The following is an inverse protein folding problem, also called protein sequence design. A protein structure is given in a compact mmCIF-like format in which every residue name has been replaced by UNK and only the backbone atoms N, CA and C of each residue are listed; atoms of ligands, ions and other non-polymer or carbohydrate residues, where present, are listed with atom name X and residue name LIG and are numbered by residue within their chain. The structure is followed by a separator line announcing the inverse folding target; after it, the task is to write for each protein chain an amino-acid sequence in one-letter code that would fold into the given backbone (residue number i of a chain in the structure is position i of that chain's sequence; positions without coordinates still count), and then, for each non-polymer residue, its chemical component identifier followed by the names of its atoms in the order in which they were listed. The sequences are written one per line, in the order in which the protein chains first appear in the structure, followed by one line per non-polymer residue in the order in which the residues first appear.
data_IF_406254679793
#
_entry.id   IF_406254679793
#
_cell.length_a   1.000
_cell.length_b   1.000
_cell.length_c   1.000
_cell.angle_alpha   90.00
_cell.angle_beta   90.00
_cell.angle_gamma   90.00
#
_symmetry.space_group_name_H-M   'P 1'
#
loop_
_entity.id
_entity.type
_entity.pdbx_description
1 polymer ?
#
# COMPACT_ATOMS: atom_id res chain seq x y z
N UNK A 1 -17.34 -7.09 -9.17
CA UNK A 1 -16.89 -6.64 -7.84
C UNK A 1 -15.33 -6.61 -7.90
N UNK A 2 -14.78 -6.20 -6.82
CA UNK A 2 -13.44 -6.00 -6.81
C UNK A 2 -13.10 -6.53 -5.79
N UNK A 3 -12.38 -7.68 -6.16
CA UNK A 3 -12.24 -8.76 -4.51
C UNK A 3 -11.17 -8.59 -3.68
N UNK A 4 -10.67 -6.93 -3.62
CA UNK A 4 -9.96 -6.30 -2.97
C UNK A 4 -10.04 -6.60 -1.32
N UNK A 5 -9.51 -6.90 -0.73
CA UNK A 5 -9.96 -7.34 1.01
C UNK A 5 -9.43 -6.27 2.03
N UNK A 6 -10.00 -6.06 3.04
CA UNK A 6 -9.84 -5.37 4.18
C UNK A 6 -9.76 -3.86 3.53
N UNK A 7 -10.44 -3.34 3.55
CA UNK A 7 -10.61 -1.98 2.52
C UNK A 7 -11.78 -1.08 3.86
N UNK A 8 -10.96 -0.12 3.79
CA UNK A 8 -11.33 1.76 3.60
C UNK A 8 -11.54 2.33 2.78
N UNK A 9 -11.99 3.23 2.34
CA UNK A 9 -11.93 4.69 2.29
C UNK A 9 -12.83 5.78 2.58
N UNK A 10 -12.06 6.93 2.89
CA UNK A 10 -12.79 8.58 3.21
C UNK A 10 -14.26 8.18 2.91
N UNK A 11 -14.39 7.96 1.38
CA UNK A 11 -15.56 8.18 1.26
C UNK A 11 -16.96 7.14 1.52
N UNK A 12 -16.72 6.21 1.99
CA UNK A 12 -17.19 5.01 2.87
C UNK A 12 -18.15 5.69 3.90
N UNK A 13 -17.35 6.90 4.56
CA UNK A 13 -17.36 7.70 6.18
C UNK A 13 -18.20 9.11 5.90
N UNK A 14 -17.73 10.14 4.92
CA UNK A 14 -18.26 11.26 4.42
C UNK A 14 -18.24 11.25 2.59
N UNK A 15 -19.01 12.48 2.68
CA UNK A 15 -18.88 12.76 0.95
C UNK A 15 -17.92 13.61 0.66
N UNK A 16 -17.42 13.10 -0.59
CA UNK A 16 -15.94 13.49 -1.24
C UNK A 16 -16.02 14.91 -1.55
N UNK A 17 -16.97 15.23 -1.78
CA UNK A 17 -16.96 17.48 -1.96
C UNK A 17 -17.17 18.04 -0.54
N UNK A 18 -16.56 16.89 0.42
CA UNK A 18 -16.30 17.57 1.54
C UNK A 18 -15.22 17.47 2.49
N UNK A 19 -14.51 17.81 1.71
CA UNK A 19 -12.70 16.91 2.32
C UNK A 19 -12.62 18.23 3.78
N UNK A 20 -11.95 16.65 4.47
CA UNK A 20 -11.52 16.89 5.98
C UNK A 20 -10.37 16.41 6.23
N UNK A 21 -9.62 16.59 7.06
CA UNK A 21 -8.33 16.32 7.89
C UNK A 21 -8.58 14.78 8.12
N UNK A 22 -9.21 14.30 8.90
CA UNK A 22 -9.32 13.26 9.88
C UNK A 22 -10.38 12.63 9.91
N UNK A 23 -9.85 10.92 9.64
CA UNK A 23 -11.72 10.04 9.12
C UNK A 23 -10.53 8.91 9.82
N UNK A 24 -11.95 7.87 10.57
CA UNK A 24 -12.02 6.74 10.87
C UNK A 24 -13.06 5.98 10.68
N UNK A 25 -12.88 4.71 10.50
CA UNK A 25 -13.90 3.73 10.66
C UNK A 25 -13.75 2.43 12.29
N UNK A 26 -14.57 1.90 12.40
CA UNK A 26 -13.91 0.77 13.64
C UNK A 26 -14.49 -0.39 12.13
N UNK A 27 -13.34 -1.96 12.72
CA UNK A 27 -13.43 -2.58 11.75
C UNK A 27 -13.30 -3.58 13.03
N UNK A 28 -14.60 -4.73 13.17
CA UNK A 28 -13.84 -6.24 13.84
C UNK A 28 -12.48 -6.46 13.41
N UNK A 29 -11.97 -7.53 14.38
CA UNK A 29 -10.82 -8.31 13.45
C UNK A 29 -10.40 -9.13 14.85
N UNK A 30 -10.07 -10.58 14.17
CA UNK A 30 -9.51 -11.48 15.04
C UNK A 30 -8.35 -11.19 15.70
N UNK A 31 -7.99 -10.02 15.89
CA UNK A 31 -6.90 -10.18 16.74
C UNK A 31 -6.45 -8.59 17.05
N UNK A 32 -6.00 -7.85 17.84
CA UNK A 32 -5.66 -6.54 18.29
C UNK A 32 -4.96 -6.01 17.14
N UNK A 33 -5.74 -4.59 16.38
CA UNK A 33 -5.16 -4.40 15.28
C UNK A 33 -3.95 -3.46 15.14
N UNK A 34 -3.40 -2.95 16.32
CA UNK A 34 -2.35 -1.87 16.22
C UNK A 34 -1.13 -1.99 15.34
N UNK A 35 -0.59 -2.95 14.97
CA UNK A 35 0.11 -3.08 14.44
C UNK A 35 -0.01 -3.97 12.69
N UNK A 36 -1.19 -3.79 12.56
CA UNK A 36 -1.67 -4.37 10.74
C UNK A 36 -0.44 -3.50 9.91
N UNK A 37 0.10 -4.26 8.81
CA UNK A 37 0.99 -3.54 7.63
C UNK A 37 -0.59 -3.29 6.72
N UNK A 38 -0.47 -1.77 6.66
CA UNK A 38 -1.32 -1.22 6.01
C UNK A 38 -0.91 -0.75 4.50
N UNK A 39 -1.15 -0.46 3.51
CA UNK A 39 -0.86 0.27 2.36
C UNK A 39 -1.93 1.28 1.54
N UNK A 40 -1.70 2.25 1.33
CA UNK A 40 -2.41 3.18 0.80
C UNK A 40 -2.85 2.39 -0.53
N UNK A 41 -3.73 2.36 -1.02
CA UNK A 41 -4.52 2.00 -2.21
C UNK A 41 -5.54 2.83 -2.95
N UNK A 42 -5.47 3.90 -2.13
CA UNK A 42 -6.53 5.24 -3.19
C UNK A 42 -5.60 6.70 -2.33
N UNK A 43 -5.86 7.69 -3.86
CA UNK A 43 -5.27 8.72 -3.31
C UNK A 43 -5.97 9.64 -4.33
N UNK A 44 -6.41 10.95 -3.55
CA UNK A 44 -7.24 12.05 -4.22
C UNK A 44 -6.83 13.26 -3.62
N UNK A 45 -5.78 14.27 -3.97
CA UNK A 45 -5.36 15.12 -2.93
C UNK A 45 -5.34 16.38 -4.02
N UNK A 46 -5.69 17.81 -3.35
CA UNK A 46 -5.43 19.04 -4.05
C UNK A 46 -3.86 19.11 -4.56
N UNK A 47 -3.70 19.97 -5.89
CA UNK A 47 -2.24 20.00 -6.15
C UNK A 47 -1.53 21.60 -5.42
N UNK A 48 -2.50 22.49 -4.79
CA UNK A 48 -1.98 23.63 -4.36
C UNK A 48 -1.15 23.56 -3.02
N UNK A 49 -1.93 22.54 -2.32
CA UNK A 49 -1.43 22.35 -1.11
C UNK A 49 -0.32 20.86 -0.97
N UNK A 50 -0.04 20.88 0.34
CA UNK A 50 1.32 19.53 0.35
C UNK A 50 0.03 18.34 0.35
N UNK A 51 1.29 17.08 0.12
CA UNK A 51 0.48 15.76 0.36
C UNK A 51 0.33 15.42 1.82
N UNK A 52 -0.07 15.70 2.32
CA UNK A 52 0.34 14.50 3.66
C UNK A 52 -0.46 13.62 3.97
N UNK A 53 -0.72 12.21 4.32
CA UNK A 53 -1.35 11.35 3.92
C UNK A 53 -0.82 10.83 5.06
N UNK A 54 -1.51 9.96 6.27
CA UNK A 54 -1.03 8.73 7.33
C UNK A 54 -2.35 7.73 7.56
N UNK A 55 -2.13 6.18 7.35
CA UNK A 55 -3.05 5.67 6.99
C UNK A 55 -2.06 4.80 8.60
N UNK A 56 -3.45 4.45 9.47
CA UNK A 56 -2.77 3.71 10.77
C UNK A 56 -4.26 2.91 11.19
N UNK A 57 -3.84 1.64 12.47
CA UNK A 57 -5.13 1.03 12.96
C UNK A 57 -4.88 2.29 14.95
N UNK A 58 -5.33 2.41 15.57
CA UNK A 58 -5.37 2.28 16.93
C UNK A 58 -6.37 1.99 17.51
N UNK A 59 -6.28 1.89 19.10
CA UNK A 59 -7.27 1.01 19.83
C UNK A 59 -7.16 -0.43 19.31
N UNK A 60 -7.18 -1.57 20.82
CA UNK A 60 -7.96 -2.92 20.46
C UNK A 60 -8.40 -3.20 21.74
N UNK A 61 -10.12 -2.74 21.50
CA UNK A 61 -10.85 -3.24 22.07
C UNK A 61 -11.25 -4.79 22.46
N UNK A 62 -10.86 -5.69 23.32
CA UNK A 62 -11.55 -7.08 23.35
C UNK A 62 -12.69 -7.13 23.43
N UNK A 63 -13.26 -7.89 22.84
CA UNK A 63 -15.09 -8.58 22.88
C UNK A 63 -15.02 -9.69 23.14
N UNK A 64 -15.58 -10.25 24.44
CA UNK A 64 -15.50 -11.57 25.11
C UNK A 64 -16.31 -12.30 24.32
N UNK A 65 -17.69 -12.00 23.18
CA UNK A 65 -18.78 -12.50 23.18
C UNK A 65 -18.47 -13.38 22.01
N UNK A 66 -17.41 -12.64 21.43
CA UNK A 66 -17.08 -13.39 20.00
C UNK A 66 -16.19 -13.74 20.04
N UNK A 67 -14.87 -13.19 20.51
CA UNK A 67 -13.55 -13.63 21.06
C UNK A 67 -12.72 -12.78 19.53
N UNK A 68 -13.18 -11.67 19.51
CA UNK A 68 -13.05 -10.32 18.72
C UNK A 68 -12.17 -9.22 19.06
N UNK A 69 -11.90 -8.82 18.15
CA UNK A 69 -10.79 -7.28 18.49
C UNK A 69 -11.55 -6.17 17.50
N UNK A 70 -11.93 -4.91 18.58
CA UNK A 70 -12.62 -3.98 17.68
C UNK A 70 -11.09 -2.50 17.63
N UNK A 71 -10.74 -2.52 16.61
CA UNK A 71 -9.68 -1.43 16.11
C UNK A 71 -10.24 -0.84 14.94
N UNK A 72 -9.87 1.07 14.96
CA UNK A 72 -10.32 1.75 14.28
C UNK A 72 -9.34 2.28 13.35
N UNK A 73 -9.76 1.89 12.22
CA UNK A 73 -8.04 2.73 11.35
C UNK A 73 -9.07 3.53 11.04
N UNK A 74 -7.42 4.42 10.62
CA UNK A 74 -7.87 5.95 10.46
C UNK A 74 -7.00 5.96 8.94
N UNK A 75 -7.86 7.20 8.21
CA UNK A 75 -7.06 7.81 6.99
C UNK A 75 -7.06 9.41 7.46
N UNK A 76 -6.03 9.80 7.50
CA UNK A 76 -5.50 11.01 8.13
C UNK A 76 -4.61 11.87 7.03
N UNK A 77 -4.50 13.48 7.14
CA UNK A 77 -4.15 14.17 6.41
C UNK A 77 -3.86 15.38 7.59
N UNK A 78 -3.52 16.01 7.34
CA UNK A 78 -2.82 17.26 8.57
C UNK A 78 -2.41 18.98 7.58
N UNK A 79 -2.22 20.08 8.29
CA UNK A 79 -1.45 20.81 8.00
C UNK A 79 -2.69 21.39 6.85
N UNK A 80 -2.21 21.90 5.90
CA UNK A 80 -2.69 22.39 4.52
C UNK A 80 -3.15 21.93 3.54
N UNK A 81 -2.91 20.21 3.68
CA UNK A 81 -3.37 19.41 3.14
C UNK A 81 -5.00 19.48 2.36
N UNK A 82 -5.41 19.57 1.27
CA UNK A 82 -6.82 19.37 1.21
C UNK A 82 -6.88 18.15 0.04
N UNK A 83 -7.56 17.04 1.03
CA UNK A 83 -7.63 15.75 0.86
C UNK A 83 -9.08 15.16 0.59
N UNK A 84 -9.35 15.14 -0.58
CA UNK A 84 -10.87 14.92 -1.67
C UNK A 84 -10.91 13.21 -0.96
N UNK A 85 -9.91 12.25 -0.79
CA UNK A 85 -10.65 11.08 -0.88
C UNK A 85 -9.14 10.19 -0.66
N UNK A 86 -8.99 9.09 0.05
CA UNK A 86 -7.96 8.44 0.66
C UNK A 86 -8.27 6.93 1.04
N UNK A 87 -7.43 5.83 0.36
CA UNK A 87 -8.32 4.74 0.95
C UNK A 87 -6.74 3.52 1.12
N UNK A 88 -7.30 2.78 2.16
CA UNK A 88 -6.14 1.97 2.63
C UNK A 88 -6.64 0.41 1.92
N UNK A 89 -5.42 -0.53 2.36
CA UNK A 89 -5.77 -2.08 2.53
C UNK A 89 -4.94 -2.47 3.84
N UNK A 90 -5.01 -3.79 4.52
CA UNK A 90 -4.32 -4.27 5.33
C UNK A 90 -4.19 -6.04 4.91
N UNK A 91 -2.97 -6.46 5.66
CA UNK A 91 -3.05 -8.03 5.71
C UNK A 91 -3.74 -8.04 7.33
N UNK A 92 -5.28 -8.43 7.43
CA UNK A 92 -5.37 -8.81 8.81
C UNK A 92 -4.94 -10.25 9.45
N UNK A 93 -4.28 -10.53 9.06
CA UNK A 93 -3.66 -12.08 9.46
C UNK A 93 -1.95 -12.72 9.39
N UNK A 94 -2.13 -12.92 10.94
CA UNK A 94 -0.40 -12.84 11.30
C UNK A 94 -0.55 -14.03 12.65
N UNK A 95 -1.64 -15.19 12.48
CA UNK A 95 -1.38 -16.41 13.44
C UNK A 95 -0.93 -17.49 12.80
N UNK A 96 -0.27 -16.85 11.59
CA UNK A 96 0.38 -17.78 10.24
C UNK A 96 1.84 -17.06 11.03
N UNK A 97 2.61 -17.78 11.92
CA UNK A 97 4.13 -17.40 12.12
C UNK A 97 5.17 -17.29 11.40
N UNK A 98 4.99 -17.50 9.68
CA UNK A 98 5.30 -17.34 8.79
C UNK A 98 5.36 -16.33 8.43
N UNK A 99 4.60 -15.44 8.58
CA UNK A 99 4.48 -13.97 7.94
C UNK A 99 4.99 -13.25 9.49
N UNK A 100 5.77 -12.19 8.74
CA UNK A 100 7.07 -11.18 9.50
C UNK A 100 5.98 -9.85 8.56
N UNK A 101 6.06 -8.75 9.64
CA UNK A 101 5.97 -7.26 9.43
C UNK A 101 6.12 -6.69 9.88
N UNK A 102 5.79 -5.57 9.54
CA UNK A 102 6.73 -3.86 10.87
C UNK A 102 6.67 -2.66 9.48
N UNK A 103 6.80 -1.49 10.26
CA UNK A 103 6.72 -0.18 9.74
C UNK A 103 8.33 0.43 9.68
N UNK A 104 9.15 1.22 8.58
CA UNK A 104 10.06 1.92 8.59
C UNK A 104 8.97 3.16 7.62
N UNK A 105 10.40 4.11 8.71
CA UNK A 105 9.89 5.65 7.99
C UNK A 105 11.52 6.48 8.08
N UNK A 106 11.63 7.41 7.21
CA UNK A 106 12.89 8.09 6.80
C UNK A 106 12.24 9.71 6.80
N UNK A 107 12.71 10.39 6.86
CA UNK A 107 13.01 11.94 6.40
C UNK A 107 13.88 12.08 5.59
N UNK A 108 13.83 11.61 4.23
CA UNK A 108 14.83 12.12 3.01
C UNK A 108 15.72 13.38 2.99
N UNK A 109 16.86 13.06 3.40
CA UNK A 109 18.13 14.55 2.86
C UNK A 109 18.93 14.39 1.62
N UNK A 110 18.26 13.20 0.59
CA UNK A 110 19.49 12.72 -0.16
C UNK A 110 18.13 11.47 -1.22
N UNK A 111 19.00 11.23 -2.54
CA UNK A 111 18.16 10.39 -2.86
C UNK A 111 17.50 9.42 -2.63
N UNK A 112 18.69 8.35 -2.32
CA UNK A 112 18.25 7.19 -1.72
C UNK A 112 18.54 6.85 -0.09
N UNK A 113 17.58 6.25 0.87
CA UNK A 113 17.48 6.45 1.99
C UNK A 113 17.32 4.96 2.51
N UNK A 114 18.42 3.72 3.51
CA UNK A 114 17.91 2.59 3.22
C UNK A 114 17.67 2.76 4.93
N UNK A 115 16.40 1.55 5.53
CA UNK A 115 16.52 1.18 6.71
C UNK A 115 16.83 -0.34 6.74
N UNK A 116 17.68 -0.61 7.48
CA UNK A 116 17.77 -2.49 8.10
C UNK A 116 16.58 -2.32 8.78
N UNK A 117 16.12 -3.84 8.45
CA UNK A 117 15.02 -4.45 8.68
C UNK A 117 15.88 -6.27 9.06
N UNK A 118 15.20 -6.12 10.72
CA UNK A 118 15.79 -7.77 11.23
C UNK A 118 14.23 -8.38 11.29
N UNK A 119 14.33 -9.84 10.49
CA UNK A 119 13.19 -10.35 11.05
C UNK A 119 13.33 -10.95 12.46
N UNK A 120 12.21 -11.28 13.03
CA UNK A 120 12.12 -11.82 14.59
C UNK A 120 12.67 -13.19 14.19
N UNK A 121 12.13 -13.96 13.62
CA UNK A 121 12.42 -15.03 12.95
C UNK A 121 13.34 -15.26 11.63
N UNK A 122 14.01 -15.91 11.76
CA UNK A 122 15.00 -16.81 10.75
C UNK A 122 14.35 -17.68 9.67
N UNK A 123 13.72 -17.24 8.33
CA UNK A 123 13.68 -18.17 7.20
C UNK A 123 14.51 -19.23 7.11
N UNK A 124 13.78 -20.50 6.77
CA UNK A 124 14.96 -21.50 6.11
C UNK A 124 15.79 -21.14 4.86
N UNK A 125 14.75 -20.19 4.12
CA UNK A 125 15.05 -19.71 2.75
C UNK A 125 14.91 -18.18 2.47
N UNK A 126 15.17 -17.49 1.53
CA UNK A 126 15.33 -16.16 1.51
C UNK A 126 13.43 -16.21 1.02
N UNK A 127 13.26 -15.10 2.17
CA UNK A 127 11.71 -15.46 1.76
C UNK A 127 10.99 -13.94 0.48
N UNK A 128 10.12 -13.96 0.20
CA UNK A 128 9.38 -13.09 -0.87
C UNK A 128 9.23 -11.97 0.38
N UNK A 129 8.75 -10.36 0.05
CA UNK A 129 8.85 -9.19 0.63
C UNK A 129 7.76 -8.56 -0.62
N UNK A 130 6.69 -7.84 0.44
CA UNK A 130 6.06 -6.47 -0.32
C UNK A 130 6.31 -5.84 0.62
N UNK A 131 6.29 -4.38 -0.23
CA UNK A 131 6.62 -2.96 0.65
C UNK A 131 5.32 -2.43 0.32
N UNK A 132 4.83 -1.25 0.99
CA UNK A 132 3.28 -0.58 0.65
C UNK A 132 3.52 0.91 1.43
N UNK A 133 3.38 1.90 0.59
CA UNK A 133 3.51 3.55 1.22
C UNK A 133 2.43 3.36 2.29
N UNK A 134 2.36 3.57 3.23
CA UNK A 134 1.66 3.91 4.70
C UNK A 134 1.70 5.29 4.36
N UNK A 135 2.26 6.28 4.91
CA UNK A 135 2.42 7.95 5.11
C UNK A 135 3.19 8.28 4.06
N UNK A 136 3.47 9.56 3.83
CA UNK A 136 4.21 10.39 3.72
C UNK A 136 3.91 12.24 3.28
N UNK A 137 4.45 12.70 3.71
CA UNK A 137 4.41 14.48 3.56
C UNK A 137 5.94 14.81 2.36
N UNK A 138 5.45 15.57 1.48
CA UNK A 138 5.62 16.13 0.34
C UNK A 138 5.13 17.40 -0.35
N UNK A 139 6.08 18.30 -0.51
CA UNK A 139 6.04 19.68 -1.11
C UNK A 139 5.09 19.64 -2.32
N UNK A 140 4.05 21.18 -2.31
CA UNK A 140 3.20 20.72 -3.82
C UNK A 140 4.01 21.63 -4.67
N UNK A 141 5.19 22.24 -4.49
CA UNK A 141 6.23 22.87 -5.36
C UNK A 141 7.08 22.49 -6.38
N UNK A 142 6.94 20.48 -6.22
CA UNK A 142 7.61 19.78 -6.99
C UNK A 142 6.66 18.87 -7.52
N UNK A 143 7.47 17.87 -8.47
CA UNK A 143 6.46 16.81 -8.75
C UNK A 143 6.57 16.10 -7.64
N UNK A 144 5.93 14.57 -7.68
CA UNK A 144 6.02 13.59 -6.41
C UNK A 144 6.37 12.23 -7.00
N UNK A 145 7.60 11.86 -6.54
CA UNK A 145 8.68 11.00 -6.75
C UNK A 145 8.88 10.46 -5.85
N UNK A 146 8.02 9.19 -5.12
CA UNK A 146 8.38 8.24 -3.97
C UNK A 146 8.66 7.22 -4.70
N UNK A 147 9.13 6.16 -3.89
CA UNK A 147 9.24 4.92 -4.11
C UNK A 147 9.90 3.92 -2.62
N UNK A 148 9.40 3.03 -2.37
CA UNK A 148 9.81 1.75 -1.70
C UNK A 148 10.04 0.51 -2.16
N UNK A 149 10.87 -0.06 -1.59
CA UNK A 149 11.53 -1.29 -2.38
C UNK A 149 12.19 -2.34 -1.02
N UNK A 150 12.13 -3.62 -1.32
CA UNK A 150 12.85 -4.02 -0.62
C UNK A 150 14.07 -4.82 -1.52
N UNK A 151 15.17 -4.50 -0.59
CA UNK A 151 17.09 -4.72 -1.26
C UNK A 151 17.26 -5.78 -0.33
N UNK A 152 18.31 -6.45 -0.98
CA UNK A 152 19.57 -7.18 -0.07
C UNK A 152 19.02 -8.11 0.98
N UNK A 153 17.70 -9.01 0.50
CA UNK A 153 17.09 -9.82 0.96
C UNK A 153 17.81 -11.04 1.14
N UNK A 154 17.58 -11.44 2.75
CA UNK A 154 18.22 -12.44 3.30
C UNK A 154 17.40 -13.41 4.41
N UNK A 155 17.97 -14.36 4.56
CA UNK A 155 16.84 -15.13 6.04
C UNK A 155 16.52 -14.66 6.68
N UNK A 156 17.64 -13.76 7.30
CA UNK A 156 17.70 -13.31 8.53
C UNK A 156 17.07 -11.54 8.46
N UNK A 157 16.59 -10.53 7.24
CA UNK A 157 16.63 -9.39 7.06
C UNK A 157 16.60 -9.08 5.64
N UNK A 158 16.11 -7.77 5.72
CA UNK A 158 16.42 -7.09 5.04
C UNK A 158 16.82 -5.27 4.37
N UNK A 159 17.22 -4.82 3.16
CA UNK A 159 17.07 -3.15 3.71
C UNK A 159 15.63 -2.97 2.93
N UNK A 160 15.65 -1.89 3.95
CA UNK A 160 13.71 -0.89 2.39
C UNK A 160 14.68 0.28 2.21
N UNK A 161 14.25 0.40 1.06
CA UNK A 161 15.22 1.01 0.30
C UNK A 161 13.90 2.29 -0.06
N UNK A 162 13.91 3.14 0.16
CA UNK A 162 13.38 5.12 0.11
C UNK A 162 14.29 5.59 -1.17
N UNK A 163 13.33 5.54 -1.87
CA UNK A 163 13.41 6.89 -2.87
C UNK A 163 12.88 7.98 -3.20
N UNK A 164 14.04 9.23 -3.27
CA UNK A 164 13.18 10.11 -3.46
C UNK A 164 13.99 11.14 -4.64
N UNK A 165 13.29 11.56 -5.68
CA UNK A 165 13.86 11.92 -7.14
C UNK A 165 13.55 13.35 -7.90
N UNK A 166 14.43 13.72 -8.88
CA UNK A 166 13.58 14.71 -9.67
C UNK A 166 13.80 16.30 -8.91
N UNK A 167 12.41 16.86 -8.81
CA UNK A 167 12.17 18.12 -7.84
C UNK A 167 11.47 17.74 -6.98
N UNK A 168 11.21 16.71 -6.70
CA UNK A 168 10.62 16.11 -5.19
C UNK A 168 11.24 16.48 -3.81
N UNK A 169 10.48 16.72 -2.83
CA UNK A 169 10.82 17.56 -1.86
C UNK A 169 9.83 16.65 -0.79
N UNK A 170 10.58 16.03 -0.14
CA UNK A 170 10.00 14.91 0.79
C UNK A 170 10.67 15.10 2.05
N UNK A 171 9.50 15.40 3.35
CA UNK A 171 9.96 15.79 4.75
C UNK A 171 9.49 14.60 5.48
N UNK A 172 8.58 13.93 5.19
CA UNK A 172 9.06 12.04 5.50
C UNK A 172 8.03 10.95 4.45
N UNK A 173 8.42 9.69 5.17
CA UNK A 173 7.92 8.88 4.16
C UNK A 173 8.04 7.55 5.51
N UNK A 174 6.35 7.26 5.23
CA UNK A 174 6.46 5.79 6.29
C UNK A 174 5.75 4.59 5.01
N UNK A 175 6.38 3.13 5.51
CA UNK A 175 5.86 1.90 4.73
C UNK A 175 5.83 1.24 5.59
N UNK A 176 4.88 0.23 5.28
CA UNK A 176 4.95 -1.00 5.63
C UNK A 176 5.54 -2.00 5.03
N UNK A 177 5.91 -3.39 5.63
CA UNK A 177 6.67 -4.25 5.17
C UNK A 177 5.96 -5.60 5.59
N UNK A 178 5.57 -6.65 4.55
CA UNK A 178 5.73 -8.04 4.88
C UNK A 178 6.49 -9.08 4.07
N UNK A 179 6.78 -9.73 4.98
CA UNK A 179 7.91 -11.08 4.55
C UNK A 179 6.92 -12.21 5.17
N UNK A 180 6.91 -12.98 3.80
CA UNK A 180 6.41 -14.57 4.16
C UNK A 180 6.96 -15.26 3.07
N UNK A 181 7.08 -16.50 3.50
CA UNK A 181 8.35 -18.22 2.79
C UNK A 181 7.80 -17.79 1.39
N UNK A 182 8.32 -18.48 0.67
CA UNK A 182 9.19 -18.80 -0.72
C UNK A 182 8.39 -19.85 -1.20
N UNK A 183 7.96 -20.97 -0.26
CA UNK A 183 8.17 -22.48 -0.77
C UNK A 183 6.12 -22.60 -0.86
N UNK A 184 5.40 -22.13 -0.05
CA UNK A 184 4.20 -22.09 0.47
C UNK A 184 3.20 -22.00 -0.85
N UNK A 185 2.50 -22.85 -1.13
CA UNK A 185 1.39 -22.70 -2.07
C UNK A 185 -0.06 -22.11 -1.75
N UNK A 186 -0.03 -21.97 -0.63
CA UNK A 186 -1.14 -20.62 -0.27
C UNK A 186 -1.03 -19.31 -0.28
N UNK A 187 0.25 -18.72 -0.53
CA UNK A 187 0.61 -17.28 -0.54
C UNK A 187 1.63 -17.68 -2.22
N UNK A 188 1.04 -16.04 -3.22
CA UNK A 188 1.83 -15.45 -3.79
C UNK A 188 1.91 -13.63 -3.49
N UNK A 189 2.83 -13.66 -4.28
CA UNK A 189 3.04 -11.98 -4.10
C UNK A 189 4.01 -11.39 -5.63
N UNK A 190 3.76 -9.93 -5.98
CA UNK A 190 4.07 -9.63 -7.05
C UNK A 190 4.46 -8.42 -7.07
N UNK A 191 4.29 -7.73 -8.29
CA UNK A 191 4.08 -6.38 -8.51
C UNK A 191 3.46 -6.04 -9.98
N UNK A 192 2.69 -5.03 -9.85
CA UNK A 192 2.83 -4.42 -11.15
C UNK A 192 3.33 -2.71 -11.80
N UNK A 193 4.21 -2.70 -12.51
CA UNK A 193 4.96 -1.04 -12.85
C UNK A 193 4.06 -0.87 -14.12
N UNK A 194 3.24 0.13 -14.19
CA UNK A 194 2.94 0.85 -15.08
C UNK A 194 3.48 1.24 -16.75
N UNK A 195 4.93 1.29 -16.59
CA UNK A 195 6.12 0.88 -17.76
C UNK A 195 5.53 -0.11 -18.17
N UNK A 196 5.19 -1.37 -17.92
CA UNK A 196 5.34 -2.27 -18.45
C UNK A 196 4.11 -2.60 -19.60
N UNK A 197 3.34 -1.49 -19.56
CA UNK A 197 2.44 -0.97 -20.71
C UNK A 197 2.53 -0.47 -21.41
N UNK A 198 3.46 0.63 -21.44
CA UNK A 198 4.04 1.79 -22.32
C UNK A 198 5.44 2.55 -21.55
N UNK A 199 6.13 3.43 -22.39
CA UNK A 199 6.87 3.84 -21.84
C UNK A 199 6.96 5.31 -20.44
N UNK A 200 7.63 5.45 -20.14
CA UNK A 200 7.67 6.44 -19.20
C UNK A 200 7.31 7.73 -19.70
N UNK A 201 7.62 8.18 -20.89
CA UNK A 201 7.52 9.88 -21.68
C UNK A 201 6.42 9.72 -21.84
N UNK A 202 4.85 9.16 -21.91
CA UNK A 202 4.08 8.98 -22.41
C UNK A 202 2.62 8.78 -21.08
N UNK A 203 2.46 9.38 -19.96
CA UNK A 203 1.83 9.24 -19.13
C UNK A 203 -0.04 9.04 -19.70
N UNK A 204 -0.39 8.04 -18.75
CA UNK A 204 -1.49 7.61 -19.18
C UNK A 204 -2.28 7.74 -18.38
N UNK A 205 -3.71 7.29 -17.93
CA UNK A 205 -4.50 7.67 -16.58
C UNK A 205 -4.72 5.79 -16.44
N UNK A 206 -5.14 4.73 -17.32
CA UNK A 206 -5.68 3.49 -16.88
C UNK A 206 -4.78 2.19 -17.65
N UNK A 207 -4.51 2.02 -16.43
CA UNK A 207 -3.48 0.44 -16.64
C UNK A 207 -3.79 -0.85 -16.17
N UNK A 208 -4.10 -2.34 -17.08
CA UNK A 208 -4.21 -3.14 -16.08
C UNK A 208 -3.04 -4.43 -16.41
N UNK A 209 -2.87 -5.37 -16.00
CA UNK A 209 -2.52 -6.10 -15.70
C UNK A 209 -2.78 -7.82 -15.42
N UNK A 210 -3.30 -8.90 -16.44
CA UNK A 210 -3.64 -9.91 -16.34
C UNK A 210 -2.44 -10.69 -15.49
N UNK A 211 -2.81 -11.38 -14.44
CA UNK A 211 -1.68 -11.77 -13.00
C UNK A 211 -2.12 -13.51 -13.48
N UNK A 212 -1.08 -14.54 -13.68
CA UNK A 212 -1.24 -15.99 -13.51
C UNK A 212 -0.60 -16.21 -12.36
N UNK A 213 -1.57 -16.83 -11.32
CA UNK A 213 -0.33 -17.17 -10.34
C UNK A 213 0.17 -18.46 -10.83
N UNK A 214 1.36 -18.65 -10.67
CA UNK A 214 2.31 -19.98 -10.62
C UNK A 214 2.03 -20.84 -10.67
N UNK A 215 0.97 -21.60 -9.41
CA UNK A 215 0.83 -22.31 -8.69
C UNK A 215 -0.46 -21.86 -8.43
N UNK A 216 -2.07 -22.33 -9.16
CA UNK A 216 -3.21 -22.12 -8.87
C UNK A 216 -3.54 -22.32 -7.46
N UNK A 217 -4.58 -21.69 -7.25
CA UNK A 217 -5.35 -21.58 -5.51
C UNK A 217 -6.07 -22.80 -5.53
N UNK A 218 -6.71 -23.41 -4.68
CA UNK A 218 -8.07 -24.46 -4.76
C UNK A 218 -9.31 -23.56 -4.60
N UNK A 219 -9.34 -22.32 -4.09
CA UNK A 219 -10.28 -21.81 -4.59
C UNK A 219 -9.70 -20.06 -4.65
N UNK A 220 -10.77 -19.13 -5.15
CA UNK A 220 -9.85 -17.62 -5.24
C UNK A 220 -9.31 -17.26 -4.34
N UNK A 221 -8.47 -16.59 -3.98
CA UNK A 221 -7.48 -15.99 -2.63
C UNK A 221 -7.92 -15.16 -2.70
N UNK A 222 -7.81 -14.22 -1.19
CA UNK A 222 -7.99 -13.22 -0.65
C UNK A 222 -6.90 -12.26 -0.58
N UNK A 223 -6.76 -11.16 -1.91
CA UNK A 223 -5.74 -10.07 -2.36
C UNK A 223 -5.94 -8.78 -1.78
N UNK A 224 -4.54 -8.44 -1.85
CA UNK A 224 -4.32 -7.56 -0.60
C UNK A 224 -3.26 -6.56 -1.64
N UNK A 225 -3.67 -5.39 -1.99
CA UNK A 225 -2.85 -4.53 -3.60
C UNK A 225 -2.60 -3.27 -2.83
N UNK A 226 -1.53 -2.11 -2.78
CA UNK A 226 -1.34 -0.96 -2.68
C UNK A 226 0.03 -0.64 -3.29
N UNK A 227 -0.19 0.70 -3.49
CA UNK A 227 0.85 1.48 -4.06
C UNK A 227 2.40 1.68 -3.36
N UNK A 228 3.25 1.21 -3.91
CA UNK A 228 5.11 1.73 -3.58
C UNK A 228 5.90 2.61 -4.28
N UNK A 229 4.84 2.85 -5.49
CA UNK A 229 5.54 4.06 -6.36
C UNK A 229 4.89 4.44 -6.54
N UNK A 230 5.23 6.12 -6.64
CA UNK A 230 3.83 7.23 -7.02
C UNK A 230 5.68 8.01 -7.90
N UNK A 231 4.91 8.62 -9.52
CA UNK A 231 5.93 9.14 -10.23
C UNK A 231 4.55 10.01 -11.18
N UNK A 232 4.25 11.40 -10.25
CA UNK A 232 3.29 12.02 -11.41
C UNK A 232 3.68 13.49 -10.51
N UNK A 233 3.14 14.25 -12.05
CA UNK A 233 3.87 15.87 -11.66
C UNK A 233 2.93 16.41 -10.88
N UNK A 234 3.23 17.70 -10.62
CA UNK A 234 2.17 18.90 -8.98
C UNK A 234 1.66 19.44 -10.49
N UNK A 235 1.13 19.26 -11.52
CA UNK A 235 0.61 20.31 -12.32
C UNK A 235 -0.95 19.80 -12.63
N UNK A 236 -0.88 18.67 -11.73
CA UNK A 236 -2.34 18.17 -11.62
C UNK A 236 -2.77 17.88 -10.03
N UNK A 237 -3.56 17.40 -9.61
CA UNK A 237 -3.52 17.02 -8.18
C UNK A 237 -2.90 15.50 -8.57
N UNK A 238 -2.84 15.17 -7.18
CA UNK A 238 -2.21 13.93 -6.98
C UNK A 238 -3.68 12.58 -6.58
N UNK A 239 -3.25 12.09 -8.01
CA UNK A 239 -4.56 10.09 -8.01
C UNK A 239 -3.86 9.26 -8.86
N UNK A 240 -4.15 8.54 -7.73
CA UNK A 240 -3.33 7.17 -7.86
C UNK A 240 -4.62 5.88 -7.26
N UNK A 241 -5.40 4.87 -8.21
CA UNK A 241 -5.77 4.19 -7.83
C UNK A 241 -5.24 2.74 -8.01
N UNK A 242 -5.05 1.83 -7.01
CA UNK A 242 -5.03 0.16 -7.26
C UNK A 242 -6.00 -0.76 -6.99
N UNK A 243 -6.23 -1.53 -7.73
CA UNK A 243 -7.79 -2.18 -8.04
C UNK A 243 -7.38 -3.60 -8.74
N UNK A 244 -8.09 -4.96 -7.85
CA UNK A 244 -8.26 -5.97 -8.19
C UNK A 244 -9.73 -6.29 -8.70
N UNK A 245 -9.61 -7.32 -10.12
CA UNK A 245 -10.60 -7.84 -10.68
C UNK A 245 -10.85 -8.89 -10.87
N UNK A 246 -11.63 -9.57 -11.05
CA UNK A 246 -11.82 -11.26 -11.57
C UNK A 246 -10.59 -12.10 -11.31
N UNK A 247 -10.71 -12.32 -10.20
CA UNK A 247 -9.91 -12.69 -8.85
C UNK A 247 -10.44 -14.66 -8.94
N UNK A 248 -9.50 -15.57 -9.83
CA UNK A 248 -10.49 -16.78 -9.71
C UNK A 248 -9.23 -17.33 -8.97
N UNK A 249 -9.07 -18.84 -8.79
CA UNK A 249 -8.22 -19.47 -8.75
C UNK A 249 -6.57 -20.01 -8.94
N UNK A 250 -6.81 -19.05 -10.21
CA UNK A 250 -6.00 -19.18 -11.60
C UNK A 250 -5.22 -17.95 -11.65
N UNK A 251 -5.91 -17.15 -11.51
CA UNK A 251 -5.23 -15.79 -11.31
C UNK A 251 -5.69 -14.17 -11.07
N UNK A 252 -5.73 -13.13 -11.35
CA UNK A 252 -6.54 -12.04 -11.51
C UNK A 252 -6.10 -10.53 -12.47
N UNK A 253 -7.16 -9.92 -12.42
CA UNK A 253 -6.76 -8.80 -12.72
C UNK A 253 -6.14 -7.65 -11.90
N UNK A 254 -5.25 -7.02 -12.02
CA UNK A 254 -4.67 -5.90 -11.06
C UNK A 254 -5.13 -4.69 -11.78
N UNK A 255 -5.32 -3.50 -11.68
CA UNK A 255 -5.40 -2.00 -12.43
C UNK A 255 -4.28 -1.29 -11.67
N UNK A 256 -3.83 0.13 -11.96
CA UNK A 256 -3.06 0.94 -11.50
C UNK A 256 -3.69 2.09 -12.44
N UNK A 257 -4.21 3.34 -11.98
CA UNK A 257 -4.80 3.73 -12.51
C UNK A 257 -4.92 5.67 -11.96
N UNK A 258 -4.74 6.77 -13.01
CA UNK A 258 -5.10 8.29 -12.20
C UNK A 258 -6.17 8.97 -12.97
N UNK A 259 -6.84 9.67 -13.03
CA UNK A 259 -7.90 10.37 -13.71
C UNK A 259 -7.53 12.06 -13.84
N UNK A 260 -8.51 12.64 -14.91
CA UNK A 260 -8.93 13.71 -14.90
C UNK A 260 -7.53 14.67 -15.03
N UNK A 261 -6.88 15.89 -14.83
CA UNK A 261 -5.97 16.40 -14.70
C UNK A 261 -4.89 16.22 -14.05
N UNK A 262 -4.10 14.83 -13.63
CA UNK A 262 -3.15 14.11 -13.41
C UNK A 262 -2.58 13.76 -14.15
N UNK A 263 -1.02 13.93 -14.29
CA UNK A 263 0.02 13.50 -15.31
C UNK A 263 0.62 12.41 -14.91
N UNK A 264 0.44 11.10 -14.80
CA UNK A 264 1.19 9.94 -13.98
C UNK A 264 2.23 9.46 -15.24
N UNK A 265 3.20 9.49 -14.54
CA UNK A 265 4.29 9.30 -15.82
C UNK A 265 4.45 7.58 -15.57
N UNK A 266 4.97 7.20 -14.08
CA UNK A 266 4.67 5.53 -13.72
C UNK A 266 3.92 5.69 -12.20
N UNK A 267 3.14 4.87 -11.59
CA UNK A 267 2.92 4.27 -10.57
C UNK A 267 2.89 2.38 -10.54
N UNK A 268 4.07 2.34 -9.44
CA UNK A 268 4.02 0.73 -9.11
C UNK A 268 3.22 0.22 -7.74
N UNK A 269 2.68 -1.07 -8.17
CA UNK A 269 1.48 -1.69 -6.75
C UNK A 269 2.42 -2.85 -6.84
N UNK A 270 2.23 -3.26 -5.57
CA UNK A 270 3.15 -4.54 -5.07
C UNK A 270 1.80 -5.45 -4.29
N UNK A 271 1.21 -6.22 -4.59
CA UNK A 271 0.06 -7.41 -3.99
C UNK A 271 0.52 -8.72 -3.53
N UNK A 272 -0.35 -9.05 -2.31
CA UNK A 272 0.05 -10.37 -1.88
C UNK A 272 -1.68 -10.83 -2.04
N UNK A 273 -0.87 -12.35 -2.35
CA UNK A 273 -2.92 -13.05 -2.41
C UNK A 273 -2.66 -14.73 -1.46
N UNK A 274 -3.66 -14.83 -0.56
CA UNK A 274 -3.47 -15.43 0.14
C UNK A 274 -4.29 -16.35 0.71
N UNK A 275 -4.47 -17.54 0.63
CA UNK A 275 -5.69 -18.35 0.92
C UNK A 275 -5.33 -19.05 2.20
N UNK A 276 -6.41 -19.21 3.05
CA UNK A 276 -6.49 -19.94 4.31
C UNK A 276 -7.57 -21.28 4.04
N UNK A 277 -6.24 -22.58 4.88
CA UNK A 277 -6.92 -23.42 5.00
C UNK A 277 -8.60 -23.43 4.65
#
# INVERSE_FOLDING_TARGET
MANHSALFNTNDVRDWTKPQLQHSKEFTTAYPATHFPLGINYLDYDKSKNIRVKTYFDGAKYNDKDDTFVGKCHLDAWGDSLMYSTGCTWLAHFNDRAFQSGVAGVDPTQEYTTVDVTFKDEYASTPKLVCWLRAFDVDKNGDWRIDVSATDVTTKGCKLKFRVWGSTKAYWIEASWIAHPSDRSDIESGLFDTQEKRPWEKPQHEHQKQVTFSKPFTRPPRVYYAISRIDETNKGNLRAKSTVTDTTAKGMTIHLDSWNDTEMYTTVGQWIAYQQY
#
